data_IF_177723945685
#
_entry.id   IF_177723945685
#
_cell.length_a   1.000
_cell.length_b   1.000
_cell.length_c   1.000
_cell.angle_alpha   90.00
_cell.angle_beta   90.00
_cell.angle_gamma   90.00
#
_symmetry.space_group_name_H-M   'P 1'
#
loop_
_entity.id
_entity.type
_entity.pdbx_description
1 polymer ?
#
# COMPACT_ATOMS: atom_id res chain seq x y z
N UNK A 1 -6.61 -11.68 19.99
CA UNK A 1 -5.74 -12.17 18.97
C UNK A 1 -5.68 -11.96 17.44
N UNK A 2 -6.08 -11.46 17.19
CA UNK A 2 -5.55 -10.68 15.45
C UNK A 2 -4.23 -9.60 15.45
N UNK A 3 -4.43 -9.06 16.29
CA UNK A 3 -3.31 -8.07 16.53
C UNK A 3 -2.05 -8.82 16.82
N UNK A 4 -2.03 -10.10 17.78
CA UNK A 4 -0.83 -10.66 18.22
C UNK A 4 -0.32 -11.29 17.20
N UNK A 5 -1.50 -11.90 16.06
CA UNK A 5 -1.08 -12.74 15.41
C UNK A 5 0.07 -12.38 13.87
N UNK A 6 -0.57 -11.00 14.42
CA UNK A 6 -0.23 -9.69 13.16
C UNK A 6 1.48 -9.30 13.38
N UNK A 7 1.16 -8.56 14.62
CA UNK A 7 2.64 -8.35 15.29
C UNK A 7 3.38 -9.47 15.19
N UNK A 8 3.23 -10.54 15.35
CA UNK A 8 4.63 -11.71 15.51
C UNK A 8 4.35 -12.19 13.97
N UNK A 9 4.22 -11.74 13.01
CA UNK A 9 4.43 -12.19 11.82
C UNK A 9 5.12 -10.77 11.22
N UNK A 10 4.92 -9.71 11.46
CA UNK A 10 5.26 -8.30 10.63
C UNK A 10 6.54 -8.13 11.60
N UNK A 11 6.72 -7.94 12.73
CA UNK A 11 7.91 -7.21 13.33
C UNK A 11 9.17 -7.51 13.54
N UNK A 12 9.15 -9.30 13.16
CA UNK A 12 10.18 -9.64 13.51
C UNK A 12 11.21 -9.17 12.01
N UNK A 13 10.51 -9.56 10.64
CA UNK A 13 11.32 -8.79 9.66
C UNK A 13 11.02 -7.43 9.60
N UNK A 14 10.58 -6.42 10.34
CA UNK A 14 10.32 -5.22 10.35
C UNK A 14 11.88 -4.58 10.82
N UNK A 15 12.27 -5.48 12.27
CA UNK A 15 12.96 -4.83 12.82
C UNK A 15 14.74 -5.59 12.31
N UNK A 16 14.64 -6.77 12.42
CA UNK A 16 15.23 -7.22 11.65
C UNK A 16 16.44 -5.81 10.26
N UNK A 17 15.23 -5.54 8.98
CA UNK A 17 15.77 -4.55 8.43
C UNK A 17 16.23 -3.66 9.02
N UNK A 18 15.62 -2.80 9.98
CA UNK A 18 16.00 -1.63 10.69
C UNK A 18 17.09 -1.91 11.34
N UNK A 19 17.74 -3.00 11.66
CA UNK A 19 18.85 -3.31 12.57
C UNK A 19 20.22 -3.26 11.63
N UNK A 20 19.36 -4.02 10.04
CA UNK A 20 20.34 -4.37 9.30
C UNK A 20 21.26 -3.08 8.36
N UNK A 21 20.07 -2.40 8.19
CA UNK A 21 19.45 -0.75 7.98
C UNK A 21 20.96 0.03 8.44
N UNK A 22 20.41 0.28 9.56
CA UNK A 22 21.37 0.68 11.07
C UNK A 22 22.79 0.90 11.45
N UNK A 23 23.37 -1.14 10.86
CA UNK A 23 24.52 -1.21 10.65
C UNK A 23 25.19 -1.17 9.87
N UNK A 24 24.47 -0.89 8.68
CA UNK A 24 25.36 -0.53 7.06
C UNK A 24 25.64 0.92 7.00
N UNK A 25 24.80 1.56 7.87
CA UNK A 25 25.24 3.20 8.04
C UNK A 25 25.58 3.43 8.80
N UNK A 26 26.09 2.58 9.94
CA UNK A 26 26.92 3.20 10.62
C UNK A 26 28.52 2.40 10.20
N UNK A 27 28.52 1.82 9.34
CA UNK A 27 29.98 1.47 8.57
C UNK A 27 30.15 1.71 7.52
N UNK A 28 29.78 2.32 6.49
CA UNK A 28 29.12 2.44 5.16
C UNK A 28 28.21 3.70 5.03
N UNK A 29 27.56 4.28 5.76
CA UNK A 29 26.83 5.51 5.65
C UNK A 29 27.78 7.08 5.68
N UNK A 30 26.61 7.64 5.06
CA UNK A 30 27.43 9.48 5.08
C UNK A 30 27.06 9.67 6.45
N UNK A 31 27.18 10.80 6.73
CA UNK A 31 26.81 11.15 7.69
C UNK A 31 25.48 12.18 7.91
N UNK A 32 25.70 12.89 6.56
CA UNK A 32 24.00 12.63 5.86
C UNK A 32 22.84 12.01 6.33
N UNK A 33 23.44 10.42 5.85
CA UNK A 33 22.41 9.13 5.68
C UNK A 33 22.32 8.79 7.23
N UNK A 34 23.61 8.71 7.71
CA UNK A 34 23.10 8.63 9.50
C UNK A 34 22.12 9.61 10.41
N UNK A 35 22.43 10.91 10.04
CA UNK A 35 21.32 11.77 11.17
C UNK A 35 20.22 11.87 10.49
N UNK A 36 19.95 11.61 9.07
CA UNK A 36 18.32 11.27 8.54
C UNK A 36 17.82 9.55 9.04
N UNK A 37 18.53 9.01 8.96
CA UNK A 37 18.43 7.60 9.31
C UNK A 37 17.71 7.67 10.68
N UNK A 38 18.27 7.99 11.79
CA UNK A 38 18.30 8.18 13.20
C UNK A 38 16.63 8.96 13.67
N UNK A 39 16.57 10.05 12.51
CA UNK A 39 14.97 10.29 12.52
C UNK A 39 14.12 9.39 12.15
N UNK A 40 14.32 8.68 10.82
CA UNK A 40 13.67 7.65 10.20
C UNK A 40 13.13 6.43 11.10
N UNK A 41 14.11 6.05 11.70
CA UNK A 41 14.30 4.69 12.74
C UNK A 41 12.87 4.99 13.38
N UNK A 42 12.91 6.30 14.15
CA UNK A 42 11.91 6.56 15.46
C UNK A 42 10.35 6.28 14.83
N UNK A 43 10.51 7.14 13.73
CA UNK A 43 8.88 7.01 13.18
C UNK A 43 8.70 5.36 12.40
N UNK A 44 9.46 4.78 11.97
CA UNK A 44 9.23 3.92 11.66
C UNK A 44 9.06 2.84 12.55
N UNK A 45 9.91 2.59 13.72
CA UNK A 45 9.50 1.80 14.64
C UNK A 45 8.10 1.93 15.33
N UNK A 46 7.67 2.99 15.43
CA UNK A 46 6.13 3.55 15.81
C UNK A 46 4.78 3.23 14.66
N UNK A 47 5.61 2.80 13.48
CA UNK A 47 4.39 2.74 11.91
C UNK A 47 3.69 4.52 11.54
N UNK A 48 4.86 4.81 12.10
CA UNK A 48 4.18 6.85 11.89
C UNK A 48 4.85 7.33 11.05
N UNK A 49 6.33 6.45 10.04
CA UNK A 49 7.24 7.12 9.42
C UNK A 49 6.56 8.26 7.93
N UNK A 50 5.31 7.69 7.91
CA UNK A 50 4.67 8.59 6.62
C UNK A 50 4.63 9.81 7.10
N UNK A 51 4.04 10.05 8.31
CA UNK A 51 3.66 11.36 9.02
C UNK A 51 5.14 12.37 9.57
N UNK A 52 6.10 11.08 9.42
CA UNK A 52 7.49 11.41 9.87
C UNK A 52 7.89 12.42 8.88
N UNK A 53 7.85 11.94 7.51
CA UNK A 53 8.34 12.91 6.25
C UNK A 53 7.33 13.55 5.94
N UNK A 54 6.36 14.00 6.32
CA UNK A 54 5.09 14.70 5.96
C UNK A 54 5.61 16.07 7.02
N UNK A 55 5.84 15.72 8.28
CA UNK A 55 5.79 16.95 9.35
C UNK A 55 7.24 17.34 9.07
N UNK A 56 8.50 16.56 8.34
CA UNK A 56 9.61 16.93 8.68
C UNK A 56 9.92 17.80 6.95
N UNK A 57 9.01 17.87 6.61
CA UNK A 57 9.02 18.59 5.03
C UNK A 57 10.16 18.21 4.33
N UNK A 58 10.33 16.29 4.62
CA UNK A 58 11.47 15.77 3.43
C UNK A 58 10.37 15.74 1.93
N UNK A 59 11.55 16.11 1.16
CA UNK A 59 10.35 16.49 -0.23
C UNK A 59 10.49 14.62 -1.03
N UNK A 60 9.79 14.17 -1.14
CA UNK A 60 9.12 12.64 -1.35
C UNK A 60 10.10 12.48 -2.52
N UNK A 61 9.72 13.76 -3.58
CA UNK A 61 9.97 13.33 -5.18
C UNK A 61 11.53 13.82 -5.74
N UNK A 62 12.16 14.89 -4.57
CA UNK A 62 13.58 15.13 -4.55
C UNK A 62 14.32 14.97 -3.98
N UNK A 63 15.74 15.01 -4.55
CA UNK A 63 16.76 14.75 -3.48
C UNK A 63 17.35 13.29 -3.21
N UNK A 64 18.36 12.88 -2.47
CA UNK A 64 18.55 11.79 -2.00
C UNK A 64 17.81 10.63 -1.60
N UNK A 65 18.04 9.20 -2.51
CA UNK A 65 16.65 8.58 -1.33
C UNK A 65 16.87 8.14 -0.19
N UNK A 66 15.83 8.47 0.91
CA UNK A 66 16.23 8.06 2.56
C UNK A 66 16.10 6.51 2.49
N UNK A 67 16.87 5.84 2.72
CA UNK A 67 17.46 4.51 3.26
C UNK A 67 15.29 3.54 3.87
N UNK A 68 14.92 4.21 4.27
CA UNK A 68 13.59 3.78 5.18
C UNK A 68 12.29 4.77 4.58
N UNK A 69 12.60 5.03 3.17
CA UNK A 69 11.84 6.05 2.55
C UNK A 69 10.28 5.30 2.17
N UNK A 70 10.42 3.96 1.88
CA UNK A 70 9.19 3.20 1.84
C UNK A 70 8.74 2.61 2.63
N UNK A 71 9.03 3.00 4.10
CA UNK A 71 8.15 2.23 5.36
C UNK A 71 6.90 3.28 5.45
N UNK A 72 6.66 4.73 4.56
CA UNK A 72 5.57 5.15 4.55
C UNK A 72 4.33 4.51 4.91
N UNK A 73 4.04 3.42 3.46
CA UNK A 73 3.28 2.86 3.01
C UNK A 73 2.28 1.81 3.93
N UNK A 74 4.02 1.01 4.57
CA UNK A 74 3.64 -0.11 5.45
C UNK A 74 2.80 0.66 6.70
N UNK A 75 3.32 2.21 7.07
CA UNK A 75 2.29 2.74 8.17
C UNK A 75 1.47 2.89 7.98
N UNK A 76 1.15 3.57 6.65
CA UNK A 76 -0.60 3.86 6.48
C UNK A 76 -0.98 2.54 7.00
N UNK A 77 -0.83 1.51 6.48
CA UNK A 77 -1.66 -0.20 6.17
C UNK A 77 -1.71 -0.26 7.41
N UNK A 78 -0.28 -0.23 8.87
CA UNK A 78 -0.51 -0.71 10.09
C UNK A 78 -1.46 0.60 10.92
N UNK A 79 -1.50 1.54 10.55
CA UNK A 79 -2.76 2.49 11.00
C UNK A 79 -3.56 2.33 11.16
N UNK A 80 -3.79 1.35 9.92
CA UNK A 80 -5.30 0.66 9.29
C UNK A 80 -6.37 -0.51 10.30
N UNK A 81 -5.03 -1.38 10.17
CA UNK A 81 -5.09 -2.41 11.12
C UNK A 81 -5.26 -2.18 12.89
N UNK A 82 -4.85 -1.07 13.03
CA UNK A 82 -5.08 -0.96 14.27
C UNK A 82 -6.54 -0.22 14.46
N UNK A 83 -6.78 0.85 13.51
CA UNK A 83 -8.35 1.66 13.98
C UNK A 83 -9.29 0.84 13.64
N UNK A 84 -8.86 -0.46 12.15
CA UNK A 84 -10.20 -1.09 11.31
C UNK A 84 -10.89 -1.80 12.24
N UNK A 85 -10.33 -2.45 13.25
CA UNK A 85 -10.74 -3.67 14.10
C UNK A 85 -12.28 -3.29 15.18
N UNK A 86 -11.21 -2.00 15.62
CA UNK A 86 -12.10 -1.32 16.36
C UNK A 86 -13.34 -0.42 16.28
N UNK A 87 -13.41 -0.20 14.52
CA UNK A 87 -14.87 0.65 13.82
C UNK A 87 -15.55 -0.26 13.68
N UNK A 88 -14.95 -1.35 12.90
CA UNK A 88 -15.53 -2.92 12.62
C UNK A 88 -16.81 -3.22 13.96
N UNK A 89 -15.89 -2.87 14.92
CA UNK A 89 -17.21 -3.71 16.35
C UNK A 89 -17.89 -2.49 16.42
N UNK A 90 -17.81 -1.04 16.70
CA UNK A 90 -18.72 0.30 16.74
C UNK A 90 -19.58 -0.36 15.53
N UNK A 91 -19.48 -0.65 14.16
CA UNK A 91 -20.33 -0.81 13.54
C UNK A 91 -21.38 -1.93 13.50
N UNK A 92 -20.72 -3.02 14.14
CA UNK A 92 -21.63 -3.99 14.43
C UNK A 92 -22.68 -3.45 15.32
N UNK A 93 -22.14 -2.84 16.45
CA UNK A 93 -23.24 -2.21 17.54
C UNK A 93 -24.73 -1.35 16.74
N UNK A 94 -24.57 -0.89 15.34
CA UNK A 94 -25.57 -0.05 15.07
C UNK A 94 -26.03 -1.11 14.12
N UNK A 95 -27.46 -0.73 14.48
CA UNK A 95 -28.60 -1.49 13.96
C UNK A 95 -29.51 -1.56 12.57
N UNK A 96 -28.35 -0.73 11.94
CA UNK A 96 -28.83 -0.39 10.58
C UNK A 96 -28.40 -1.79 9.54
N UNK A 97 -29.01 -2.11 8.42
CA UNK A 97 -28.81 -3.04 7.21
C UNK A 97 -27.63 -2.39 6.71
N UNK A 98 -26.98 -3.99 6.50
CA UNK A 98 -25.66 -3.84 6.07
C UNK A 98 -25.15 -3.39 4.68
N UNK A 99 -26.25 -3.17 3.91
CA UNK A 99 -26.18 -2.32 2.57
C UNK A 99 -26.26 -0.96 3.20
N UNK A 100 -26.84 -0.18 3.68
CA UNK A 100 -26.87 0.50 4.47
C UNK A 100 -25.37 1.13 5.07
N UNK A 101 -24.97 0.34 5.57
CA UNK A 101 -23.36 0.31 6.44
C UNK A 101 -22.55 0.75 5.29
N UNK A 102 -22.39 -0.16 4.21
CA UNK A 102 -21.62 -0.39 3.52
C UNK A 102 -21.41 0.71 2.18
N UNK A 103 -23.08 1.00 2.09
CA UNK A 103 -23.13 2.30 0.96
C UNK A 103 -22.75 3.47 1.60
N UNK A 104 -22.13 3.81 3.25
CA UNK A 104 -22.04 4.73 3.88
C UNK A 104 -20.71 4.53 3.85
N UNK A 105 -19.72 3.57 3.79
CA UNK A 105 -18.28 3.17 3.84
C UNK A 105 -17.92 3.84 2.32
N UNK A 106 -18.47 2.96 1.08
CA UNK A 106 -18.25 3.67 -0.19
C UNK A 106 -18.39 4.82 -0.19
N UNK A 107 -19.38 5.81 0.36
CA UNK A 107 -19.54 7.30 -0.01
C UNK A 107 -18.44 7.95 0.64
N UNK A 108 -18.08 6.96 1.72
CA UNK A 108 -16.99 7.93 2.83
C UNK A 108 -15.77 7.93 1.67
N UNK A 109 -15.46 6.73 1.06
CA UNK A 109 -14.56 6.70 -0.41
C UNK A 109 -14.36 7.63 -0.97
N UNK A 110 -15.68 7.76 -1.43
CA UNK A 110 -15.96 8.61 -2.85
C UNK A 110 -15.78 10.07 -2.08
N UNK A 111 -15.71 10.35 -1.20
CA UNK A 111 -15.45 11.48 0.09
C UNK A 111 -13.99 11.96 -0.36
N UNK A 112 -13.52 10.98 0.51
CA UNK A 112 -11.39 10.89 0.09
C UNK A 112 -10.90 11.51 -1.13
N UNK A 113 -11.56 10.69 -2.34
CA UNK A 113 -11.42 11.04 -3.73
C UNK A 113 -11.66 12.18 -3.66
N UNK A 114 -12.71 12.95 -3.63
CA UNK A 114 -13.02 13.76 -3.95
C UNK A 114 -12.67 15.59 -3.12
N UNK A 115 -12.16 14.99 -2.46
CA UNK A 115 -11.09 15.54 -1.12
C UNK A 115 -9.88 16.03 -1.89
N UNK A 116 -9.41 14.33 -2.52
CA UNK A 116 -7.63 14.81 -2.80
C UNK A 116 -8.19 15.38 -4.13
N UNK A 117 -8.96 15.16 -4.96
CA UNK A 117 -9.20 16.07 -6.34
C UNK A 117 -9.48 17.69 -5.97
N UNK A 118 -10.22 18.35 -5.20
CA UNK A 118 -10.53 19.34 -4.46
C UNK A 118 -9.34 19.85 -4.16
N UNK A 119 -8.40 18.86 -2.95
CA UNK A 119 -6.80 19.72 -2.61
C UNK A 119 -6.12 19.85 -4.20
N UNK A 120 -6.38 19.25 -5.10
CA UNK A 120 -4.96 19.00 -6.01
C UNK A 120 -5.58 20.57 -7.20
N UNK A 121 -6.67 20.42 -6.89
CA UNK A 121 -7.66 21.03 -8.08
C UNK A 121 -7.37 23.10 -7.72
N UNK A 122 -6.76 23.16 -6.61
CA UNK A 122 -6.89 24.36 -6.04
C UNK A 122 -5.57 24.58 -6.31
N UNK A 123 -4.95 26.20 -6.95
CA UNK A 123 -4.17 26.81 -6.93
C UNK A 123 -3.62 27.05 -5.69
N UNK A 124 -2.60 27.85 -5.47
CA UNK A 124 -2.23 27.96 -4.07
C UNK A 124 -2.91 29.36 -3.19
N UNK A 125 -4.31 29.36 -2.88
CA UNK A 125 -5.04 29.92 -2.17
C UNK A 125 -5.26 29.62 -0.89
N UNK A 126 -5.68 30.08 0.07
CA UNK A 126 -5.79 29.94 1.36
C UNK A 126 -6.65 29.16 1.99
N UNK A 127 -7.68 28.88 1.26
CA UNK A 127 -8.35 27.92 0.84
C UNK A 127 -8.15 26.76 0.44
N UNK A 128 -7.04 26.29 -0.16
CA UNK A 128 -6.67 24.65 -1.00
C UNK A 128 -5.56 24.38 0.01
N UNK A 129 -4.71 24.75 0.73
CA UNK A 129 -3.92 23.97 1.59
C UNK A 129 -4.17 23.05 2.46
N UNK A 130 -3.23 21.95 3.15
CA UNK A 130 -3.83 21.12 3.70
C UNK A 130 -4.43 21.73 5.25
N UNK A 131 -4.95 21.02 5.87
CA UNK A 131 -5.48 20.99 6.96
C UNK A 131 -4.84 22.54 8.03
N UNK A 132 -5.36 23.13 8.67
CA UNK A 132 -4.10 24.32 9.19
C UNK A 132 -3.23 23.46 10.64
N UNK A 133 -3.54 22.52 10.88
CA UNK A 133 -2.24 21.87 11.18
C UNK A 133 -1.62 20.99 10.71
N UNK A 134 -1.29 21.63 9.13
CA UNK A 134 -0.25 21.11 8.11
C UNK A 134 0.39 22.51 7.50
N UNK A 135 0.09 23.30 8.17
CA UNK A 135 0.43 24.81 7.14
C UNK A 135 2.11 24.62 6.83
N UNK A 136 2.25 24.90 5.72
CA UNK A 136 3.84 24.69 5.24
C UNK A 136 4.33 23.42 5.10
N UNK A 137 3.27 22.27 4.81
CA UNK A 137 4.06 20.99 4.78
C UNK A 137 3.42 20.85 3.16
N UNK A 138 4.75 20.32 2.25
CA UNK A 138 4.37 20.32 0.78
C UNK A 138 2.92 19.57 0.74
N UNK A 139 2.25 20.09 -0.38
CA UNK A 139 0.87 19.37 -0.54
C UNK A 139 0.68 18.51 -1.79
N UNK A 140 2.20 18.11 -2.63
CA UNK A 140 1.84 16.58 -3.32
C UNK A 140 2.65 15.86 -2.03
N UNK A 141 3.27 15.73 -1.07
CA UNK A 141 3.84 15.34 0.12
C UNK A 141 2.61 14.29 0.52
N UNK A 142 1.45 15.65 1.35
CA UNK A 142 0.77 15.16 2.17
C UNK A 142 -0.30 14.48 1.36
N UNK A 143 -0.84 14.80 -0.05
CA UNK A 143 -2.02 14.16 -0.83
C UNK A 143 -1.52 12.25 -1.46
N UNK A 144 0.10 12.31 -1.44
CA UNK A 144 0.76 11.14 -1.49
C UNK A 144 1.05 10.17 -0.52
N UNK A 145 1.06 10.85 1.17
CA UNK A 145 2.06 9.94 1.97
C UNK A 145 0.56 9.53 3.09
N UNK A 146 -0.59 10.65 3.12
CA UNK A 146 -1.23 10.86 4.47
C UNK A 146 -1.96 9.68 3.72
N UNK A 147 -2.27 9.19 5.52
CA UNK A 147 -3.58 8.09 6.20
C UNK A 147 -4.82 8.33 5.33
N UNK A 148 -5.15 9.84 5.67
CA UNK A 148 -6.48 10.12 5.38
C UNK A 148 -7.05 10.25 3.74
N UNK A 149 -5.93 10.65 2.91
CA UNK A 149 -5.88 10.57 1.47
C UNK A 149 -6.08 9.53 0.58
N UNK A 150 -4.88 7.91 1.98
CA UNK A 150 -4.64 6.77 1.65
C UNK A 150 -6.15 5.88 1.96
N UNK A 151 -6.60 6.29 2.91
CA UNK A 151 -7.97 6.14 3.29
C UNK A 151 -9.30 5.55 2.03
N UNK A 152 -9.47 6.37 0.92
CA UNK A 152 -10.47 6.11 0.35
C UNK A 152 -10.82 4.60 -0.24
N UNK A 153 -9.27 3.75 -1.33
CA UNK A 153 -9.00 2.55 -1.25
C UNK A 153 -9.48 1.82 -0.50
N UNK A 154 -9.40 1.84 0.74
CA UNK A 154 -9.27 0.73 1.90
C UNK A 154 -10.94 0.95 2.41
N UNK A 155 -11.31 2.00 2.63
CA UNK A 155 -12.74 2.68 2.93
C UNK A 155 -13.73 1.65 1.30
N UNK A 156 -13.24 1.83 0.30
CA UNK A 156 -14.02 0.69 -0.99
C UNK A 156 -13.64 -0.61 -0.70
N UNK A 157 -12.59 -1.21 -0.39
CA UNK A 157 -12.44 -2.43 -0.07
C UNK A 157 -13.44 -2.91 0.93
N UNK A 158 -13.27 -2.18 2.06
CA UNK A 158 -14.11 -2.39 3.32
C UNK A 158 -15.62 -2.31 3.10
N UNK A 159 -16.13 -1.15 2.40
CA UNK A 159 -17.63 -0.89 2.29
C UNK A 159 -17.84 -2.42 1.12
N UNK A 160 -17.09 -2.62 0.10
CA UNK A 160 -17.79 -4.23 -0.82
C UNK A 160 -17.45 -5.18 0.13
N UNK A 161 -16.91 -5.20 1.37
CA UNK A 161 -17.24 -6.35 1.81
C UNK A 161 -18.28 -6.41 2.73
N UNK A 162 -18.72 -5.31 2.78
CA UNK A 162 -20.34 -5.54 3.63
C UNK A 162 -21.25 -6.31 2.80
N UNK A 163 -21.30 -5.71 1.26
CA UNK A 163 -21.82 -6.09 0.04
C UNK A 163 -22.03 -7.43 -0.62
N UNK A 164 -20.61 -7.76 -0.63
CA UNK A 164 -20.18 -8.75 -1.86
C UNK A 164 -19.87 -9.73 -1.06
N UNK A 165 -21.17 -10.65 -1.07
CA UNK A 165 -20.35 -12.24 -0.33
C UNK A 165 -20.07 -13.45 -1.32
N UNK A 166 -19.76 -13.56 -2.16
CA UNK A 166 -19.44 -14.74 -3.12
C UNK A 166 -19.51 -16.32 -2.39
N UNK A 167 -18.82 -15.91 -1.54
CA UNK A 167 -19.26 -17.37 -0.27
C UNK A 167 -20.34 -18.05 -0.59
N UNK A 168 -21.79 -17.06 -0.04
CA UNK A 168 -22.93 -17.59 -0.33
C UNK A 168 -23.76 -17.76 -1.78
N UNK A 169 -22.91 -18.09 -2.26
CA UNK A 169 -23.33 -18.70 -3.98
C UNK A 169 -23.14 -20.12 -4.22
N UNK A 170 -24.03 -21.12 -2.86
CA UNK A 170 -23.45 -22.13 -3.17
C UNK A 170 -23.72 -23.08 -4.67
N UNK A 171 -24.54 -22.94 -5.50
CA UNK A 171 -24.13 -23.43 -6.64
C UNK A 171 -23.12 -22.84 -7.76
N UNK A 172 -22.97 -23.92 -8.55
CA UNK A 172 -21.91 -23.44 -9.18
C UNK A 172 -22.15 -22.19 -10.17
N UNK A 173 -21.89 -21.53 -10.72
CA UNK A 173 -22.51 -20.58 -11.46
C UNK A 173 -22.70 -20.60 -12.66
N UNK A 174 -23.46 -20.59 -13.24
CA UNK A 174 -23.58 -21.09 -14.75
C UNK A 174 -22.92 -20.12 -15.59
N UNK A 175 -22.55 -21.01 -16.65
CA UNK A 175 -21.05 -20.74 -17.25
C UNK A 175 -21.52 -19.23 -18.26
N UNK A 176 -22.11 -18.79 -18.60
CA UNK A 176 -22.82 -16.89 -18.86
C UNK A 176 -21.74 -16.19 -17.84
N UNK A 177 -22.26 -16.20 -16.65
CA UNK A 177 -21.52 -15.31 -15.67
C UNK A 177 -19.94 -15.45 -15.62
N UNK A 178 -19.47 -16.60 -15.73
CA UNK A 178 -17.66 -16.59 -15.80
C UNK A 178 -17.09 -16.29 -17.24
N UNK A 179 -18.01 -16.44 -18.63
CA UNK A 179 -17.74 -15.18 -19.41
C UNK A 179 -17.59 -14.07 -19.21
N UNK A 180 -18.62 -13.29 -18.66
CA UNK A 180 -18.56 -11.98 -18.34
C UNK A 180 -16.95 -11.82 -17.60
N UNK A 181 -16.96 -12.05 -16.41
CA UNK A 181 -16.21 -12.07 -15.38
C UNK A 181 -14.70 -12.13 -15.48
N UNK A 182 -14.55 -13.44 -15.88
CA UNK A 182 -12.95 -13.53 -16.25
C UNK A 182 -12.38 -12.50 -17.50
N UNK A 183 -12.73 -11.96 -18.58
CA UNK A 183 -12.07 -10.40 -19.15
C UNK A 183 -12.48 -9.48 -17.91
N UNK A 184 -13.44 -9.32 -17.72
CA UNK A 184 -13.63 -8.39 -16.71
C UNK A 184 -12.18 -8.49 -15.63
N UNK A 185 -12.34 -9.49 -14.59
CA UNK A 185 -11.00 -9.30 -14.27
C UNK A 185 -9.48 -9.56 -15.10
N UNK A 186 -9.32 -9.80 -16.47
CA UNK A 186 -8.13 -9.53 -17.37
C UNK A 186 -8.12 -7.85 -17.42
N UNK A 187 -9.08 -7.45 -17.32
CA UNK A 187 -8.74 -5.60 -18.20
C UNK A 187 -8.82 -5.26 -16.98
N UNK A 188 -8.85 -5.68 -16.08
CA UNK A 188 -8.73 -5.03 -14.52
C UNK A 188 -7.36 -4.55 -14.42
N UNK A 189 -6.81 -5.69 -14.62
CA UNK A 189 -5.13 -6.61 -13.84
C UNK A 189 -4.18 -5.54 -15.18
N UNK A 190 -4.78 -5.91 -16.54
CA UNK A 190 -4.25 -4.94 -17.38
C UNK A 190 -4.33 -3.74 -17.72
N UNK A 191 -5.14 -3.07 -17.02
CA UNK A 191 -5.51 -1.50 -16.83
C UNK A 191 -4.82 -1.13 -15.92
N UNK A 192 -4.41 -1.93 -14.72
CA UNK A 192 -3.62 -1.70 -13.52
C UNK A 192 -2.00 -1.59 -14.19
N UNK A 193 -1.55 -2.16 -15.07
CA UNK A 193 -0.65 -2.33 -15.78
C UNK A 193 -0.32 -1.16 -16.26
N UNK A 194 -1.14 -0.67 -17.54
CA UNK A 194 -1.33 0.26 -17.64
C UNK A 194 -1.41 1.57 -17.09
N UNK A 195 -2.06 2.14 -16.42
CA UNK A 195 -2.07 2.85 -14.81
C UNK A 195 -0.65 2.93 -14.42
N UNK A 196 0.04 1.63 -14.01
CA UNK A 196 1.60 1.91 -13.31
C UNK A 196 2.52 2.28 -14.55
N UNK A 197 2.19 2.15 -15.30
CA UNK A 197 3.32 2.32 -16.99
C UNK A 197 3.44 4.11 -17.18
N UNK A 198 2.37 4.80 -17.12
CA UNK A 198 1.81 5.88 -17.17
C UNK A 198 2.23 7.35 -16.18
N UNK A 199 1.85 6.25 -14.87
CA UNK A 199 2.26 6.75 -13.99
C UNK A 199 3.48 7.96 -13.29
N UNK A 200 3.01 8.98 -13.55
CA UNK A 200 3.98 9.64 -13.17
C UNK A 200 3.70 10.75 -11.61
N UNK A 201 4.04 10.55 -10.97
CA UNK A 201 3.86 10.90 -9.55
C UNK A 201 3.33 12.43 -9.03
N UNK A 202 4.26 13.17 -9.89
CA UNK A 202 4.83 14.28 -9.98
C UNK A 202 3.19 15.13 -10.12
N UNK A 203 2.77 14.61 -11.13
CA UNK A 203 1.33 14.94 -12.13
C UNK A 203 0.21 15.13 -11.16
N UNK A 204 -0.83 16.03 -11.46
CA UNK A 204 -1.93 15.95 -10.82
C UNK A 204 -2.63 15.30 -11.22
N UNK A 205 -3.07 14.67 -12.43
CA UNK A 205 -3.79 13.77 -12.71
C UNK A 205 -3.94 12.34 -12.15
N UNK A 206 -2.64 12.18 -11.34
CA UNK A 206 -2.94 10.73 -10.65
C UNK A 206 -3.43 11.41 -9.65
N UNK A 207 -3.20 12.36 -8.53
CA UNK A 207 -4.37 12.31 -7.47
C UNK A 207 -5.86 12.71 -7.80
N UNK A 208 -6.13 12.88 -9.14
CA UNK A 208 -7.14 13.46 -9.39
C UNK A 208 -8.33 12.30 -9.58
N UNK A 209 -7.41 11.85 -10.12
CA UNK A 209 -8.47 10.43 -10.82
C UNK A 209 -7.81 9.04 -11.13
N UNK A 210 -6.29 9.08 -11.25
CA UNK A 210 -5.73 7.51 -11.40
C UNK A 210 -5.69 6.88 -10.03
N UNK A 211 -4.98 7.42 -8.78
CA UNK A 211 -5.40 6.70 -7.71
C UNK A 211 -6.50 6.35 -7.66
N UNK A 212 -8.03 7.03 -7.29
CA UNK A 212 -9.08 6.32 -7.76
C UNK A 212 -9.43 5.46 -7.83
N UNK A 213 -9.34 5.41 -9.20
CA UNK A 213 -9.09 4.47 -10.85
C UNK A 213 -8.40 3.43 -10.24
N UNK A 214 -7.59 3.45 -10.27
CA UNK A 214 -6.51 2.24 -9.50
C UNK A 214 -7.12 1.45 -8.37
N UNK A 215 -8.05 2.06 -7.42
CA UNK A 215 -8.33 1.84 -6.26
C UNK A 215 -9.74 1.27 -6.67
N UNK A 216 -10.65 1.29 -7.41
CA UNK A 216 -11.55 0.40 -7.80
C UNK A 216 -11.14 -0.66 -9.14
N UNK A 217 -10.18 -0.34 -9.83
CA UNK A 217 -9.34 -1.40 -10.63
C UNK A 217 -9.21 -2.25 -9.83
N UNK A 218 -8.53 -2.35 -8.44
CA UNK A 218 -8.18 -3.55 -7.65
C UNK A 218 -9.07 -4.07 -6.94
N UNK A 219 -10.08 -3.19 -6.51
CA UNK A 219 -11.48 -3.87 -6.43
C UNK A 219 -11.67 -4.65 -7.55
N UNK A 220 -12.32 -4.45 -7.93
CA UNK A 220 -13.12 -5.52 -9.14
C UNK A 220 -11.73 -6.57 -9.26
N UNK A 221 -10.84 -6.49 -9.64
CA UNK A 221 -9.51 -7.20 -9.44
C UNK A 221 -10.32 -8.61 -8.58
N UNK A 222 -10.00 -8.34 -7.49
CA UNK A 222 -10.26 -8.92 -6.25
C UNK A 222 -11.55 -9.28 -6.30
N UNK A 223 -12.44 -8.77 -6.27
CA UNK A 223 -13.96 -9.25 -6.03
C UNK A 223 -14.36 -10.32 -7.60
N UNK A 224 -13.43 -10.26 -8.82
CA UNK A 224 -13.52 -11.14 -9.69
C UNK A 224 -12.68 -12.75 -9.45
N UNK A 225 -11.41 -12.46 -8.61
CA UNK A 225 -10.93 -13.61 -8.44
C UNK A 225 -11.50 -14.12 -6.84
N UNK A 226 -12.19 -13.35 -5.95
CA UNK A 226 -12.68 -14.24 -5.06
C UNK A 226 -14.36 -15.15 -5.57
N UNK A 227 -15.06 -14.91 -6.69
CA UNK A 227 -16.05 -15.03 -7.19
C UNK A 227 -15.73 -16.52 -7.59
N UNK A 228 -16.96 -17.54 -7.56
CA UNK A 228 -17.04 -19.00 -7.89
C UNK A 228 -16.64 -19.24 -9.37
N UNK A 229 -17.53 -18.54 -10.12
CA UNK A 229 -17.55 -18.19 -11.76
C UNK A 229 -16.43 -18.03 -12.23
N UNK A 230 -15.53 -17.20 -11.95
CA UNK A 230 -14.10 -16.70 -12.55
C UNK A 230 -13.07 -17.91 -12.49
N UNK A 231 -14.00 -19.00 -12.96
CA UNK A 231 -12.85 -20.34 -13.27
C UNK A 231 -11.75 -19.97 -14.28
N UNK A 232 -11.54 -19.07 -15.19
CA UNK A 232 -10.69 -18.78 -15.89
C UNK A 232 -9.26 -17.90 -15.15
N UNK A 233 -10.17 -16.51 -14.84
CA UNK A 233 -9.46 -16.02 -14.04
C UNK A 233 -8.64 -16.37 -12.51
N UNK A 234 -9.73 -17.09 -12.05
CA UNK A 234 -9.03 -17.62 -10.82
C UNK A 234 -7.72 -19.17 -10.66
N UNK A 235 -7.67 -19.27 -12.32
CA UNK A 235 -7.14 -20.30 -12.74
C UNK A 235 -5.39 -19.40 -12.80
N UNK A 236 -5.38 -18.46 -13.54
CA UNK A 236 -4.60 -17.60 -13.74
C UNK A 236 -3.62 -17.33 -12.10
N UNK A 237 -4.78 -16.51 -11.41
CA UNK A 237 -4.39 -15.85 -10.17
C UNK A 237 -3.63 -16.50 -9.23
N UNK A 238 -4.28 -18.12 -9.29
CA UNK A 238 -3.50 -19.47 -8.21
C UNK A 238 -2.67 -20.19 -9.22
N UNK A 239 -1.95 -19.23 -10.01
CA UNK A 239 -0.86 -19.92 -10.76
C UNK A 239 -0.09 -19.51 -9.44
N UNK A 240 1.18 -21.07 -8.82
CA UNK A 240 2.11 -21.67 -8.20
C UNK A 240 3.04 -20.07 -7.86
N UNK A 241 3.85 -20.16 -9.18
CA UNK A 241 4.59 -18.84 -8.60
C UNK A 241 3.81 -17.33 -8.25
N UNK A 242 3.05 -16.93 -9.10
CA UNK A 242 2.02 -15.34 -8.31
C UNK A 242 2.24 -15.99 -6.88
N UNK A 243 1.22 -17.02 -6.46
CA UNK A 243 0.82 -17.34 -5.05
C UNK A 243 2.18 -17.39 -4.49
N UNK A 244 3.18 -18.20 -4.58
CA UNK A 244 4.67 -18.01 -4.19
C UNK A 244 4.82 -16.82 -3.76
N UNK A 245 5.06 -15.67 -4.73
CA UNK A 245 5.16 -14.28 -4.88
C UNK A 245 4.98 -13.57 -3.64
N UNK A 246 3.60 -14.04 -3.56
CA UNK A 246 2.22 -13.03 -2.75
C UNK A 246 2.44 -13.30 -1.56
N UNK A 247 2.76 -14.43 -1.00
CA UNK A 247 3.36 -15.51 0.47
C UNK A 247 4.89 -14.37 0.71
N UNK A 248 5.42 -14.07 -0.30
CA UNK A 248 6.65 -13.73 0.33
C UNK A 248 6.44 -11.80 -0.35
N UNK A 249 5.93 -11.30 -0.57
CA UNK A 249 5.30 -9.83 -0.86
C UNK A 249 5.76 -9.07 -0.01
N UNK A 250 5.91 -9.39 1.30
CA UNK A 250 6.31 -8.52 2.76
C UNK A 250 7.20 -8.28 2.66
N UNK A 251 8.43 -9.86 2.33
CA UNK A 251 9.66 -9.41 2.35
C UNK A 251 10.60 -9.05 1.59
N UNK A 252 9.92 -9.08 0.07
CA UNK A 252 10.38 -8.55 -0.65
C UNK A 252 10.05 -7.14 -0.83
N UNK A 253 9.12 -6.19 -0.37
CA UNK A 253 8.78 -5.37 -0.61
C UNK A 253 9.78 -4.27 1.08
N UNK A 254 9.86 -5.27 1.88
CA UNK A 254 10.64 -4.57 3.04
C UNK A 254 11.96 -4.51 2.67
N UNK A 255 12.58 -5.31 2.04
CA UNK A 255 13.66 -5.43 2.03
C UNK A 255 14.92 -4.64 0.62
N UNK A 256 13.44 -4.40 -0.45
CA UNK A 256 13.75 -4.06 -1.92
C UNK A 256 14.31 -2.66 -1.81
N UNK A 257 13.76 -1.55 -1.38
CA UNK A 257 13.87 -0.24 -1.62
C UNK A 257 15.66 0.25 -0.35
N UNK A 258 16.02 -0.72 0.93
CA UNK A 258 17.07 -0.11 1.38
C UNK A 258 18.48 -1.18 0.43
N UNK A 259 17.90 -2.06 0.08
CA UNK A 259 18.80 -2.62 -0.82
C UNK A 259 19.00 -2.13 -1.98
N UNK A 260 18.36 -1.42 -2.87
CA UNK A 260 18.19 -0.76 -4.06
C UNK A 260 18.94 0.61 -4.41
N UNK A 261 18.96 1.15 -2.90
CA UNK A 261 19.73 2.57 -2.68
C UNK A 261 20.97 2.40 -1.89
N UNK A 262 21.16 1.03 -1.34
CA UNK A 262 22.59 0.40 -1.18
C UNK A 262 23.53 0.08 -2.22
N UNK A 263 23.24 -0.33 -3.31
CA UNK A 263 23.50 -0.87 -4.03
C UNK A 263 23.64 -0.08 -5.29
N UNK A 264 23.22 1.30 -5.18
CA UNK A 264 22.87 2.16 -6.02
C UNK A 264 22.41 2.11 -7.42
N UNK A 265 21.25 0.88 -7.23
CA UNK A 265 20.45 0.43 -8.79
C UNK A 265 19.58 1.77 -8.92
N UNK A 266 19.17 3.02 -8.20
CA UNK A 266 18.29 4.10 -8.60
C UNK A 266 19.16 4.92 -9.48
N UNK A 267 20.38 5.00 -10.20
CA UNK A 267 20.96 5.71 -10.74
C UNK A 267 21.11 5.21 -12.35
N UNK A 268 20.48 4.32 -12.47
CA UNK A 268 20.65 3.52 -14.30
C UNK A 268 21.49 2.84 -14.38
N UNK A 269 22.13 2.33 -13.67
CA UNK A 269 23.27 1.38 -13.51
C UNK A 269 22.26 -0.18 -14.07
N UNK A 270 22.22 -0.85 -15.08
CA UNK A 270 21.74 -2.21 -15.49
C UNK A 270 22.54 -3.08 -14.39
N UNK A 271 23.93 -3.46 -14.35
CA UNK A 271 24.00 -3.95 -13.33
C UNK A 271 24.09 -3.50 -11.98
N UNK A 272 23.91 -2.84 -11.77
CA UNK A 272 23.63 -2.39 -10.15
C UNK A 272 22.04 -3.22 -9.62
N UNK A 273 21.45 -2.67 -11.06
CA UNK A 273 19.42 -3.08 -10.97
C UNK A 273 19.80 -4.86 -10.49
N UNK A 274 20.48 -5.43 -11.55
CA UNK A 274 20.73 -6.61 -11.62
C UNK A 274 20.77 -7.58 -9.92
N UNK A 275 21.81 -6.70 -9.45
CA UNK A 275 22.96 -6.92 -8.06
C UNK A 275 21.49 -6.85 -7.46
N UNK A 276 20.80 -6.01 -7.51
CA UNK A 276 19.63 -5.55 -6.50
C UNK A 276 18.77 -6.01 -6.28
N UNK A 277 18.25 -6.56 -7.11
CA UNK A 277 17.06 -7.77 -7.61
C UNK A 277 17.59 -8.98 -7.01
N UNK A 278 18.81 -9.31 -7.24
CA UNK A 278 18.87 -11.06 -7.02
C UNK A 278 19.20 -11.17 -5.20
N UNK A 279 19.80 -9.60 -4.85
CA UNK A 279 20.27 -9.59 -2.97
C UNK A 279 18.59 -9.57 -2.50
N UNK A 280 17.43 -8.85 -3.31
CA UNK A 280 16.33 -8.90 -2.61
C UNK A 280 16.06 -10.21 -2.97
N UNK A 281 15.88 -10.54 -3.89
CA UNK A 281 15.08 -12.30 -3.38
C UNK A 281 15.73 -12.94 -2.54
N UNK A 282 17.10 -12.88 -2.44
CA UNK A 282 17.45 -13.86 -1.87
C UNK A 282 17.16 -13.35 -0.43
N UNK A 283 17.69 -12.11 0.19
CA UNK A 283 17.59 -11.69 1.38
C UNK A 283 15.74 -11.89 2.00
N UNK A 284 15.03 -11.72 1.24
CA UNK A 284 13.58 -11.50 1.37
C UNK A 284 13.17 -13.30 1.56
N UNK A 285 14.09 -14.45 0.93
CA UNK A 285 13.57 -16.04 1.05
C UNK A 285 14.12 -16.04 2.39
N UNK A 286 15.62 -15.54 2.82
CA UNK A 286 15.72 -15.98 4.09
C UNK A 286 15.04 -15.51 5.01
N UNK A 287 14.29 -13.63 4.82
CA UNK A 287 13.37 -13.23 5.68
C UNK A 287 12.13 -14.14 6.34
N UNK A 288 11.81 -14.83 4.70
CA UNK A 288 10.33 -15.61 4.48
C UNK A 288 10.50 -16.70 5.51
N UNK A 289 11.93 -17.68 5.36
CA UNK A 289 12.07 -18.69 6.22
C UNK A 289 12.23 -18.50 7.57
N UNK A 290 13.25 -17.64 7.97
CA UNK A 290 13.41 -17.87 9.38
C UNK A 290 12.91 -16.45 9.85
N UNK A 291 12.51 -15.50 9.89
CA UNK A 291 11.67 -14.21 10.39
C UNK A 291 9.93 -14.23 10.25
N UNK A 292 9.49 -14.92 9.12
CA UNK A 292 8.49 -15.05 9.03
C UNK A 292 7.73 -16.11 9.34
N UNK A 293 7.96 -17.30 8.98
CA UNK A 293 7.58 -18.51 8.86
C UNK A 293 7.18 -19.39 10.20
N UNK A 294 8.41 -19.10 11.28
CA UNK A 294 8.46 -19.85 12.15
C UNK A 294 7.93 -19.23 13.30
N UNK A 295 6.97 -18.15 12.99
CA UNK A 295 6.68 -17.37 14.17
C UNK A 295 4.53 -17.78 13.90
#
# INVERSE_FOLDING_TARGET
QFWLRRARRLFPALYAVLLAVAVWAALAGTAEQQSQLRRDMVWSIFYVNNWGQILGDVPYFAGEAPLLRHLWSLAVEEQWYLLWPLVFVALLRIRAPRHVVGGAIIAGAFVVFAYMFWMHSRTPTPLGGPPAAFEGVDRTNFLYLSTITRAGGLLLGAGAAFLWRPWRWTHAPDAPVGRVLDPVGAAAVAMLGCAASVAVLTEGYVYQWLLPLVSILSLVAVMVAVHPAAVGFRRIMSWTPLVEMGKRSYGLYLWSWPIFVIVDATTGSVSNFVWAMILTVAVSEASYRYLETPV
#
